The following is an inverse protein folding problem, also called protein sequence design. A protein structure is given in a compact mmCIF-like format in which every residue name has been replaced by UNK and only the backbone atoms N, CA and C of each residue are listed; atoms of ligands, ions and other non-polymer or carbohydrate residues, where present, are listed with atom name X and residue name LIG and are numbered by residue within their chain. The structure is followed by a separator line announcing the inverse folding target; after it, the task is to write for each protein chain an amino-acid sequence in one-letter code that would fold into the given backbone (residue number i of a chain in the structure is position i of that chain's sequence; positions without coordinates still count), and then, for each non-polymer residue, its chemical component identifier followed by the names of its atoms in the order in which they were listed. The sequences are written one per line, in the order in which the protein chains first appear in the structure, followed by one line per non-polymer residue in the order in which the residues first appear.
data_IF_118150631809
#
_entry.id   IF_118150631809
#
_cell.length_a   1.000
_cell.length_b   1.000
_cell.length_c   1.000
_cell.angle_alpha   90.00
_cell.angle_beta   90.00
_cell.angle_gamma   90.00
#
_symmetry.space_group_name_H-M   'P 1'
#
loop_
_entity.id
_entity.type
_entity.pdbx_description
1 polymer ?
#
# COMPACT_ATOMS: atom_id res chain seq x y z
N UNK A 1 22.66 -1.54 26.92
CA UNK A 1 23.80 -0.83 27.30
C UNK A 1 23.80 0.96 26.55
N UNK A 2 23.91 1.60 27.29
CA UNK A 2 23.88 3.01 26.02
C UNK A 2 25.19 3.00 25.74
N UNK A 3 25.41 3.13 24.78
CA UNK A 3 26.74 4.17 23.93
C UNK A 3 26.28 5.01 23.12
N UNK A 4 25.92 5.90 23.78
CA UNK A 4 25.66 7.62 23.41
C UNK A 4 26.05 8.43 23.85
N UNK A 5 27.27 8.67 24.44
CA UNK A 5 28.55 9.93 25.01
C UNK A 5 29.69 9.81 24.33
N UNK A 6 29.80 11.26 23.40
CA UNK A 6 30.62 11.84 22.82
C UNK A 6 30.10 12.87 22.11
N UNK A 7 29.58 14.32 22.89
CA UNK A 7 29.30 15.09 22.20
C UNK A 7 30.63 15.72 21.41
N UNK A 8 30.65 16.10 20.01
CA UNK A 8 31.84 16.78 19.79
C UNK A 8 31.40 18.39 19.93
N UNK A 9 32.44 18.83 19.80
CA UNK A 9 32.66 20.48 19.98
C UNK A 9 31.52 21.61 19.97
N UNK A 10 30.73 20.57 18.86
CA UNK A 10 29.62 21.26 18.44
C UNK A 10 28.32 21.00 19.43
N UNK A 11 28.56 19.99 20.07
CA UNK A 11 27.14 19.55 21.28
C UNK A 11 25.89 18.33 20.49
N UNK A 12 26.64 17.51 19.34
CA UNK A 12 25.88 17.15 18.27
C UNK A 12 26.55 15.15 18.88
N UNK A 13 25.76 14.67 19.37
CA UNK A 13 25.97 13.26 19.96
C UNK A 13 26.15 12.49 19.44
N UNK A 14 27.37 11.86 18.89
CA UNK A 14 27.84 10.51 17.98
C UNK A 14 27.73 9.31 18.47
N UNK A 15 27.29 8.69 17.75
CA UNK A 15 27.95 7.01 17.88
C UNK A 15 29.53 6.59 18.30
N UNK A 16 30.14 6.46 19.02
CA UNK A 16 31.38 5.92 19.38
C UNK A 16 31.52 4.66 19.67
N UNK A 17 30.82 3.87 19.24
CA UNK A 17 31.06 2.45 19.13
C UNK A 17 31.58 1.82 18.08
N UNK A 18 31.58 0.49 18.25
CA UNK A 18 32.54 -0.25 17.19
C UNK A 18 31.50 -0.89 15.72
N UNK A 19 31.75 -1.03 14.70
CA UNK A 19 30.69 -1.11 13.82
C UNK A 19 29.67 -2.43 14.13
N UNK A 20 30.53 -3.77 14.79
CA UNK A 20 29.69 -4.53 15.27
C UNK A 20 28.87 -4.33 16.54
N UNK A 21 29.67 -3.48 17.68
CA UNK A 21 28.13 -3.03 18.57
C UNK A 21 26.84 -2.20 17.75
N UNK A 22 26.98 -1.90 16.40
CA UNK A 22 26.18 -1.32 16.20
C UNK A 22 24.92 -2.10 15.30
N UNK A 23 25.53 -3.36 14.82
CA UNK A 23 24.67 -4.19 14.61
C UNK A 23 23.90 -5.24 15.04
N UNK A 24 25.05 -5.25 16.69
CA UNK A 24 24.07 -5.88 17.62
C UNK A 24 23.06 -4.97 18.33
N UNK A 25 23.29 -3.74 18.38
CA UNK A 25 22.18 -2.91 18.85
C UNK A 25 21.25 -2.77 17.89
N UNK A 26 21.03 -3.36 16.70
CA UNK A 26 20.15 -3.36 15.49
C UNK A 26 19.01 -4.33 15.88
N UNK A 27 20.50 -5.52 15.80
CA UNK A 27 19.34 -6.79 16.45
C UNK A 27 18.44 -7.00 17.99
N UNK A 28 18.74 -6.18 18.55
CA UNK A 28 17.93 -6.26 20.02
C UNK A 28 17.03 -5.41 20.10
N UNK A 29 17.17 -4.33 19.19
CA UNK A 29 16.29 -3.01 18.69
C UNK A 29 15.02 -3.91 17.69
N UNK A 30 15.21 -5.15 16.59
CA UNK A 30 14.24 -5.74 16.32
C UNK A 30 13.43 -6.84 16.86
N UNK A 31 14.11 -7.57 17.70
CA UNK A 31 13.63 -8.19 18.77
C UNK A 31 12.39 -7.22 19.98
N UNK A 32 13.15 -6.19 20.25
CA UNK A 32 12.33 -5.40 21.17
C UNK A 32 10.79 -5.37 20.13
N UNK A 33 11.40 -4.95 19.30
CA UNK A 33 10.52 -4.87 17.86
C UNK A 33 9.11 -5.61 17.99
N UNK A 34 9.70 -6.76 17.52
CA UNK A 34 8.90 -8.19 17.47
C UNK A 34 8.32 -8.87 18.54
N UNK A 35 8.71 -8.25 19.78
CA UNK A 35 7.75 -8.56 20.87
C UNK A 35 6.79 -7.81 21.32
N UNK A 36 6.66 -6.34 20.77
CA UNK A 36 5.80 -5.34 20.72
C UNK A 36 4.87 -5.82 19.57
N UNK A 37 5.31 -6.47 18.81
CA UNK A 37 4.55 -7.22 17.48
C UNK A 37 3.20 -8.89 18.09
N UNK A 38 4.15 -8.92 19.27
CA UNK A 38 3.82 -10.38 19.19
C UNK A 38 3.53 -11.19 18.86
N UNK A 39 4.86 -11.34 17.41
CA UNK A 39 5.23 -12.12 16.85
C UNK A 39 5.39 -13.83 17.43
N UNK A 40 4.60 -14.98 16.69
CA UNK A 40 4.99 -16.33 17.11
C UNK A 40 6.74 -16.65 16.95
N UNK A 41 6.97 -17.37 18.36
CA UNK A 41 8.70 -17.69 17.84
C UNK A 41 9.44 -18.36 16.39
N UNK A 42 8.04 -19.34 15.81
CA UNK A 42 8.26 -19.85 15.01
C UNK A 42 8.77 -18.75 13.60
N UNK A 43 7.85 -17.70 13.38
CA UNK A 43 8.21 -16.77 12.60
C UNK A 43 9.40 -15.19 13.60
N UNK A 44 9.69 -15.51 14.09
CA UNK A 44 11.32 -14.66 14.64
C UNK A 44 11.90 -15.85 14.29
N UNK A 45 12.20 -16.96 14.30
CA UNK A 45 13.16 -17.90 13.61
C UNK A 45 13.12 -17.72 12.56
N UNK A 46 12.03 -17.61 11.43
CA UNK A 46 12.58 -16.95 10.41
C UNK A 46 12.96 -15.87 9.49
N UNK A 47 12.46 -14.89 10.25
CA UNK A 47 13.26 -13.17 10.20
C UNK A 47 14.65 -13.14 11.02
N UNK A 48 14.80 -13.89 12.12
CA UNK A 48 16.43 -14.09 12.51
C UNK A 48 17.32 -15.23 11.14
N UNK A 49 16.75 -16.31 10.60
CA UNK A 49 17.59 -16.75 9.46
C UNK A 49 17.88 -15.74 8.34
N UNK A 50 16.75 -15.22 8.00
CA UNK A 50 16.65 -14.19 7.02
C UNK A 50 17.59 -12.77 7.88
N UNK A 51 17.68 -12.09 8.19
CA UNK A 51 18.79 -11.41 8.92
C UNK A 51 20.17 -11.94 8.95
N UNK A 52 20.39 -13.09 9.63
CA UNK A 52 21.92 -13.58 9.10
C UNK A 52 22.21 -14.02 7.69
N UNK A 53 21.25 -14.07 6.54
CA UNK A 53 21.60 -14.01 5.56
C UNK A 53 21.98 -12.20 5.02
N UNK A 54 21.84 -11.69 5.16
CA UNK A 54 22.13 -10.17 4.77
C UNK A 54 23.75 -9.44 4.78
N UNK A 55 23.96 -9.46 4.15
CA UNK A 55 25.75 -8.99 3.54
C UNK A 55 25.92 -7.79 4.39
N UNK A 56 26.64 -7.95 5.40
CA UNK A 56 27.21 -6.94 5.99
C UNK A 56 29.27 -7.00 5.70
N UNK A 57 29.29 -6.08 6.19
CA UNK A 57 28.86 -4.24 6.07
C UNK A 57 28.42 -3.83 5.64
N UNK A 58 26.99 -3.02 6.22
CA UNK A 58 26.48 -2.27 5.02
C UNK A 58 27.30 -1.02 4.36
N UNK A 59 27.52 -0.82 3.23
CA UNK A 59 27.98 -0.07 2.37
C UNK A 59 27.27 1.47 2.20
N UNK A 60 27.65 2.33 2.44
CA UNK A 60 26.49 3.54 2.33
C UNK A 60 26.82 3.87 0.86
N UNK A 61 25.81 4.05 0.39
CA UNK A 61 26.04 3.96 -1.04
C UNK A 61 24.79 5.95 -1.32
N UNK A 62 25.26 6.58 -1.71
CA UNK A 62 24.19 7.91 -2.01
C UNK A 62 23.03 7.41 -2.66
N UNK A 63 21.51 7.83 -2.29
CA UNK A 63 20.15 7.35 -2.51
C UNK A 63 19.45 8.62 -2.14
N UNK A 64 19.65 9.77 -2.41
CA UNK A 64 18.60 10.84 -1.71
C UNK A 64 17.74 11.12 -2.19
N UNK A 65 17.24 10.69 -3.64
CA UNK A 65 15.72 10.31 -4.63
C UNK A 65 15.49 9.37 -4.05
N UNK A 66 15.74 8.47 -3.68
CA UNK A 66 15.06 6.65 -3.19
C UNK A 66 14.67 7.25 -2.30
N UNK A 67 15.23 7.93 -1.17
CA UNK A 67 15.18 8.68 0.18
C UNK A 67 13.29 9.36 0.23
N UNK A 68 13.70 10.06 -0.40
CA UNK A 68 12.81 11.13 -0.68
C UNK A 68 11.34 11.02 -1.11
N UNK A 69 11.16 9.51 -2.12
CA UNK A 69 10.40 9.36 -2.63
C UNK A 69 9.68 8.07 -1.70
N UNK A 70 10.35 7.56 -0.80
CA UNK A 70 9.97 6.72 -0.27
C UNK A 70 9.48 7.32 1.36
N UNK A 71 9.70 8.50 1.84
CA UNK A 71 9.15 8.94 2.62
C UNK A 71 8.09 9.94 2.32
N UNK A 72 7.64 10.18 1.11
CA UNK A 72 6.53 10.78 0.74
C UNK A 72 5.44 9.73 -0.07
N UNK A 73 5.95 8.46 -0.20
CA UNK A 73 4.83 7.99 -0.79
C UNK A 73 3.64 7.26 -0.73
N UNK A 74 3.75 7.62 1.42
CA UNK A 74 2.15 7.61 1.86
C UNK A 74 1.26 8.65 1.41
N UNK A 75 1.64 9.32 1.29
CA UNK A 75 0.94 10.87 0.65
C UNK A 75 1.10 10.58 -0.55
N UNK A 76 0.90 10.09 -1.45
CA UNK A 76 1.16 9.97 -2.65
C UNK A 76 -0.14 9.00 -2.76
N UNK A 77 -0.25 8.06 -2.12
CA UNK A 77 -0.57 6.72 -2.48
C UNK A 77 -2.26 6.85 -1.24
N UNK A 78 -2.20 7.64 -0.34
CA UNK A 78 -3.72 8.46 -0.21
C UNK A 78 -3.90 9.17 -0.84
N UNK A 79 -3.38 10.10 -1.71
CA UNK A 79 -3.94 11.22 -2.87
C UNK A 79 -4.81 10.56 -4.01
N UNK A 80 -3.79 9.55 -4.46
CA UNK A 80 -4.36 8.58 -5.37
C UNK A 80 -5.83 8.07 -5.06
N UNK A 81 -5.85 7.46 -3.75
CA UNK A 81 -6.81 6.39 -3.32
C UNK A 81 -8.05 7.63 -3.00
N UNK A 82 -7.94 9.27 -2.72
CA UNK A 82 -8.97 10.24 -2.73
C UNK A 82 -9.25 10.43 -4.16
N UNK A 83 -8.13 10.63 -4.75
CA UNK A 83 -8.83 10.79 -6.42
C UNK A 83 -9.69 9.76 -7.13
N UNK A 84 -9.33 8.11 -6.94
CA UNK A 84 -9.98 7.30 -7.27
C UNK A 84 -11.03 7.48 -6.94
N UNK A 85 -11.48 7.53 -5.83
CA UNK A 85 -12.34 7.53 -4.93
C UNK A 85 -13.55 9.03 -5.05
N UNK A 86 -13.28 9.42 -5.57
CA UNK A 86 -14.12 10.79 -6.17
C UNK A 86 -14.51 10.84 -7.63
N UNK A 87 -13.13 10.01 -8.21
CA UNK A 87 -13.69 10.59 -9.71
C UNK A 87 -14.22 9.24 -10.55
N UNK A 88 -14.18 8.08 -9.48
CA UNK A 88 -14.95 6.79 -10.72
C UNK A 88 -16.34 7.00 -9.84
N UNK A 89 -16.91 7.13 -9.02
CA UNK A 89 -18.47 7.01 -8.55
C UNK A 89 -19.59 7.86 -9.21
N UNK A 90 -19.25 8.94 -9.91
CA UNK A 90 -19.63 9.89 -11.37
C UNK A 90 -20.16 9.02 -12.44
N UNK A 91 -19.45 8.49 -13.18
CA UNK A 91 -19.13 7.81 -13.94
C UNK A 91 -20.11 6.66 -14.38
N UNK A 92 -20.81 6.28 -13.33
CA UNK A 92 -21.90 5.36 -13.37
C UNK A 92 -23.15 6.05 -12.64
N UNK A 93 -23.06 6.96 -11.48
CA UNK A 93 -24.04 7.54 -10.96
C UNK A 93 -24.74 8.54 -11.87
N UNK A 94 -24.32 9.34 -13.07
CA UNK A 94 -24.79 10.17 -13.92
C UNK A 94 -26.05 9.42 -14.64
N UNK A 95 -25.62 7.99 -14.93
CA UNK A 95 -26.43 7.41 -16.02
C UNK A 95 -27.59 7.12 -15.35
N UNK A 96 -27.65 6.78 -13.85
CA UNK A 96 -28.67 6.51 -12.99
C UNK A 96 -29.35 7.88 -12.80
N UNK A 97 -28.95 8.73 -12.53
CA UNK A 97 -29.52 10.41 -12.51
C UNK A 97 -30.03 10.67 -13.73
N UNK A 98 -29.88 10.60 -14.63
CA UNK A 98 -30.09 10.82 -15.92
C UNK A 98 -31.28 10.04 -16.62
N UNK A 99 -31.45 9.00 -15.60
CA UNK A 99 -32.61 7.62 -16.53
C UNK A 99 -32.12 7.07 -17.61
N UNK A 100 -30.52 7.70 -18.31
CA UNK A 100 -30.40 6.79 -19.14
C UNK A 100 -30.19 5.56 -19.34
N UNK A 101 -30.12 4.63 -18.26
CA UNK A 101 -29.78 3.18 -18.28
C UNK A 101 -30.78 2.44 -19.00
N UNK A 102 -32.05 3.09 -19.28
CA UNK A 102 -32.94 2.30 -19.85
C UNK A 102 -32.54 2.18 -21.66
N UNK A 103 -32.26 3.60 -22.05
CA UNK A 103 -31.66 3.58 -23.36
C UNK A 103 -30.50 2.87 -23.80
N UNK A 104 -29.58 2.83 -22.74
CA UNK A 104 -28.16 2.00 -22.92
C UNK A 104 -28.95 0.54 -23.07
N UNK A 105 -30.09 0.04 -22.27
CA UNK A 105 -29.96 -1.48 -22.41
C UNK A 105 -31.13 -1.63 -23.18
N UNK A 106 -30.99 -0.88 -24.18
CA UNK A 106 -31.70 -1.20 -25.39
C UNK A 106 -31.28 -1.06 -26.69
N UNK A 107 -29.57 -0.70 -26.55
CA UNK A 107 -28.74 -1.09 -27.75
C UNK A 107 -27.72 -2.41 -27.64
N UNK A 108 -27.73 -2.64 -28.81
CA UNK A 108 -27.06 -4.44 -28.59
C UNK A 108 -25.65 -4.03 -27.94
N UNK A 109 -24.69 -3.06 -27.77
CA UNK A 109 -23.88 -3.15 -26.38
C UNK A 109 -24.38 -2.62 -25.16
N UNK A 110 -25.28 -2.64 -24.95
CA UNK A 110 -25.93 -2.30 -23.40
C UNK A 110 -25.97 -3.00 -22.29
N UNK A 111 -25.55 -4.40 -22.86
CA UNK A 111 -25.55 -4.75 -21.76
C UNK A 111 -24.32 -5.97 -21.48
N UNK A 112 -23.76 -6.68 -21.08
CA UNK A 112 -22.46 -7.13 -20.56
C UNK A 112 -21.62 -5.96 -20.68
N UNK A 113 -21.40 -5.89 -22.27
CA UNK A 113 -20.22 -4.63 -22.43
C UNK A 113 -19.95 -3.74 -21.73
N UNK A 114 -21.14 -3.09 -21.82
CA UNK A 114 -21.07 -1.76 -21.08
C UNK A 114 -20.63 -1.75 -20.05
N UNK A 115 -21.11 -2.56 -19.03
CA UNK A 115 -20.40 -2.66 -17.22
C UNK A 115 -18.93 -3.04 -17.75
N UNK A 116 -18.81 -4.04 -19.03
CA UNK A 116 -17.10 -3.92 -18.85
C UNK A 116 -16.15 -3.03 -19.17
N UNK A 117 -16.74 -2.16 -19.90
CA UNK A 117 -16.53 -0.83 -20.85
C UNK A 117 -16.39 0.09 -19.52
N UNK A 118 -17.48 0.48 -18.34
CA UNK A 118 -16.73 1.07 -17.26
C UNK A 118 -16.07 0.40 -15.90
N UNK A 119 -15.82 -1.06 -15.82
CA UNK A 119 -15.01 -1.65 -15.40
C UNK A 119 -13.13 -1.02 -16.01
N UNK A 120 -13.16 -1.30 -17.45
CA UNK A 120 -11.81 -0.92 -17.88
C UNK A 120 -11.77 0.61 -17.99
N UNK A 121 -12.96 1.40 -17.73
CA UNK A 121 -12.61 2.70 -17.42
C UNK A 121 -12.07 3.29 -16.15
N UNK A 122 -12.77 2.79 -14.96
CA UNK A 122 -11.85 2.57 -13.84
C UNK A 122 -10.70 2.12 -13.63
N UNK A 123 -10.25 1.02 -14.00
CA UNK A 123 -9.09 0.23 -13.85
C UNK A 123 -8.24 0.99 -14.79
N UNK A 124 -8.19 1.68 -16.32
CA UNK A 124 -6.86 2.53 -16.33
C UNK A 124 -7.47 3.95 -15.88
N UNK A 125 -8.10 4.66 -15.17
CA UNK A 125 -8.09 5.61 -14.23
C UNK A 125 -7.72 5.59 -13.29
N UNK A 126 -7.55 4.55 -12.72
CA UNK A 126 -6.54 4.03 -11.29
C UNK A 126 -5.59 3.59 -11.14
N UNK A 127 -5.31 3.37 -12.55
CA UNK A 127 -3.85 2.80 -13.15
C UNK A 127 -3.20 4.25 -13.44
N UNK A 128 -3.28 4.92 -14.50
CA UNK A 128 -3.16 6.15 -14.83
C UNK A 128 -2.88 7.46 -13.82
N UNK A 129 -3.85 7.27 -13.19
CA UNK A 129 -3.83 8.54 -11.85
C UNK A 129 -2.40 7.85 -10.89
N UNK A 130 -2.41 7.03 -10.07
CA UNK A 130 -1.58 6.33 -9.68
C UNK A 130 0.05 6.56 -10.61
N UNK A 131 0.07 6.68 -11.25
CA UNK A 131 1.31 6.54 -12.49
C UNK A 131 2.04 8.00 -12.45
N UNK A 132 0.77 8.59 -12.97
CA UNK A 132 0.93 10.09 -13.22
C UNK A 132 1.23 11.30 -11.84
N UNK A 133 0.62 10.38 -10.75
CA UNK A 133 1.37 11.53 -9.44
C UNK A 133 2.25 11.02 -9.16
N UNK A 134 2.59 9.67 -9.31
CA UNK A 134 3.98 9.05 -9.36
C UNK A 134 5.00 9.79 -9.76
N UNK A 135 5.11 9.95 -11.12
CA UNK A 135 6.45 10.60 -12.20
C UNK A 135 5.83 11.97 -11.87
N UNK A 136 4.97 12.79 -11.43
CA UNK A 136 4.89 13.97 -11.01
C UNK A 136 5.59 13.94 -10.02
N UNK A 137 5.79 13.47 -9.14
CA UNK A 137 6.91 13.60 -7.85
C UNK A 137 8.06 12.89 -7.95
N UNK A 138 8.18 12.02 -9.17
CA UNK A 138 9.95 11.13 -8.89
C UNK A 138 10.44 11.77 -10.05
N UNK A 139 9.86 12.92 -11.18
CA UNK A 139 10.80 13.69 -11.93
C UNK A 139 11.49 14.61 -11.25
N UNK A 140 10.95 15.42 -10.70
CA UNK A 140 11.63 16.74 -9.90
C UNK A 140 12.81 16.20 -8.54
N UNK A 141 12.32 14.80 -8.36
CA UNK A 141 13.53 14.17 -7.15
C UNK A 141 14.09 13.88 -7.61
N UNK A 142 14.60 13.40 -8.71
CA UNK A 142 15.35 12.85 -9.57
C UNK A 142 16.30 13.92 -10.37
N UNK A 143 15.66 14.91 -10.33
CA UNK A 143 16.18 15.92 -10.65
C UNK A 143 17.26 17.20 -9.98
N UNK A 144 16.71 16.87 -9.16
CA UNK A 144 17.24 17.52 -7.48
C UNK A 144 18.35 16.88 -6.92
N UNK A 145 17.74 15.34 -6.81
CA UNK A 145 19.15 14.66 -6.05
C UNK A 145 19.32 13.47 -6.69
N UNK A 146 19.28 13.16 -8.31
CA UNK A 146 20.51 12.66 -9.33
C UNK A 146 19.51 11.04 -9.17
N UNK A 147 20.29 10.58 -9.72
CA UNK A 147 19.14 8.84 -10.30
C UNK A 147 19.91 8.18 -9.73
N UNK A 148 21.39 8.24 -9.03
CA UNK A 148 22.65 7.77 -7.94
C UNK A 148 21.53 6.28 -7.12
N UNK A 149 21.68 5.64 -6.43
CA UNK A 149 21.32 4.82 -5.29
C UNK A 149 20.31 3.65 -5.63
N UNK A 150 20.09 3.58 -6.83
CA UNK A 150 19.08 2.56 -7.17
C UNK A 150 19.41 1.38 -6.54
N UNK A 151 20.75 0.95 -6.92
CA UNK A 151 21.33 -0.72 -5.81
C UNK A 151 22.13 -0.47 -4.35
N UNK A 152 21.46 0.56 -3.55
CA UNK A 152 22.02 0.90 -2.27
C UNK A 152 20.85 -0.03 -1.36
N UNK A 153 21.43 -0.54 -0.26
CA UNK A 153 20.49 -1.14 0.45
C UNK A 153 19.53 -0.39 1.43
N UNK A 154 18.42 -0.76 1.48
CA UNK A 154 17.27 -0.22 2.07
C UNK A 154 17.78 -0.04 3.91
N UNK A 155 18.29 -0.79 4.45
CA UNK A 155 18.52 -1.23 5.67
C UNK A 155 19.12 0.26 5.93
N UNK A 156 20.28 0.85 5.64
CA UNK A 156 20.71 1.67 5.90
C UNK A 156 20.21 2.77 6.13
N UNK A 157 18.84 3.41 4.85
CA UNK A 157 17.44 3.96 5.04
C UNK A 157 16.82 4.08 6.30
N UNK A 158 15.83 2.57 6.38
CA UNK A 158 15.41 2.01 7.18
C UNK A 158 15.82 0.72 8.25
N UNK A 159 16.41 1.01 9.00
CA UNK A 159 16.66 0.27 10.03
C UNK A 159 15.97 -0.97 10.42
N UNK A 160 14.45 -1.17 10.46
CA UNK A 160 13.60 -1.48 10.68
C UNK A 160 13.42 -2.80 9.46
N UNK A 161 14.13 -2.64 8.09
CA UNK A 161 13.82 -3.40 7.31
C UNK A 161 14.41 -5.01 7.74
N UNK A 162 14.18 -6.55 7.83
CA UNK A 162 14.82 -7.38 7.63
C UNK A 162 14.97 -8.20 6.25
N UNK A 163 14.36 -7.31 4.87
CA UNK A 163 14.05 -7.55 4.00
C UNK A 163 15.73 -7.54 2.87
N UNK A 164 16.41 -8.34 2.37
CA UNK A 164 17.21 -7.93 1.32
C UNK A 164 16.91 -7.38 0.03
N UNK A 165 16.28 -6.49 0.29
CA UNK A 165 15.83 -5.07 -0.80
C UNK A 165 17.31 -4.12 -1.05
N UNK A 166 17.22 -3.93 -2.56
CA UNK A 166 17.35 -2.40 -2.85
C UNK A 166 16.45 -1.91 -2.76
N UNK A 167 16.99 -0.13 -2.52
CA UNK A 167 16.46 1.00 -2.84
C UNK A 167 15.19 1.53 -3.94
N UNK A 168 15.62 1.26 -5.16
CA UNK A 168 15.38 1.05 -6.36
C UNK A 168 14.01 -0.16 -6.12
N UNK A 169 14.38 -1.21 -5.97
CA UNK A 169 12.94 -2.81 -5.21
C UNK A 169 12.37 -2.15 -4.95
N UNK A 170 12.26 -1.63 -3.83
CA UNK A 170 11.39 -0.75 -2.41
C UNK A 170 10.30 0.06 -2.68
N UNK A 171 11.18 0.82 -3.81
CA UNK A 171 10.46 1.63 -4.47
C UNK A 171 8.92 1.39 -5.37
N UNK A 172 9.61 0.33 -6.14
CA UNK A 172 9.19 -0.53 -7.18
C UNK A 172 7.87 -1.00 -6.58
N UNK A 173 8.09 -2.16 -5.39
CA UNK A 173 7.17 -2.92 -4.77
C UNK A 173 6.17 -2.09 -4.11
N UNK A 174 6.28 -0.90 -3.54
CA UNK A 174 5.26 -0.01 -3.08
C UNK A 174 4.44 0.45 -4.06
N UNK A 175 5.02 1.01 -5.40
CA UNK A 175 4.15 1.60 -6.52
C UNK A 175 3.67 0.31 -7.10
N UNK A 176 4.12 -1.32 -7.19
CA UNK A 176 3.17 -2.47 -6.89
C UNK A 176 1.92 -2.18 -6.09
N UNK A 177 1.93 -2.14 -4.88
CA UNK A 177 0.85 -2.05 -4.06
C UNK A 177 0.13 -1.07 -4.29
N UNK A 178 0.40 0.49 -4.37
CA UNK A 178 -0.36 1.35 -4.45
C UNK A 178 -1.40 1.50 -5.74
N UNK A 179 -0.72 0.66 -6.96
CA UNK A 179 -1.46 0.63 -8.04
C UNK A 179 -2.67 -0.47 -7.83
N UNK A 180 -2.25 -2.04 -6.79
CA UNK A 180 -3.43 -2.70 -6.67
C UNK A 180 -4.50 -2.19 -6.39
N UNK A 181 -3.73 -1.78 -5.27
CA UNK A 181 -5.13 -0.67 -3.99
C UNK A 181 -5.91 0.21 -4.30
N UNK A 182 -5.17 1.18 -5.87
CA UNK A 182 -6.40 1.86 -6.38
C UNK A 182 -6.74 0.90 -7.41
N UNK A 183 -6.75 0.28 -7.80
CA UNK A 183 -7.64 -0.80 -9.01
C UNK A 183 -8.90 -1.08 -8.18
N UNK A 184 -8.18 -1.92 -6.75
CA UNK A 184 -9.44 -2.23 -5.68
C UNK A 184 -10.11 -1.18 -5.51
N UNK A 185 -9.83 -0.39 -4.64
CA UNK A 185 -10.93 1.00 -4.57
C UNK A 185 -11.38 1.67 -5.46
N UNK A 186 -11.01 1.52 -7.19
CA UNK A 186 -11.71 2.02 -8.26
C UNK A 186 -12.86 0.67 -8.18
N UNK A 187 -12.28 -0.53 -8.27
CA UNK A 187 -13.52 -1.65 -8.38
C UNK A 187 -14.60 -1.16 -7.28
N UNK A 188 -14.43 -1.33 -6.02
CA UNK A 188 -15.11 -0.98 -5.13
C UNK A 188 -16.18 0.15 -4.97
N UNK A 189 -15.38 1.34 -5.51
CA UNK A 189 -16.11 2.65 -5.72
C UNK A 189 -17.38 2.19 -7.11
N UNK A 190 -16.77 1.71 -7.94
CA UNK A 190 -18.00 1.21 -9.17
C UNK A 190 -18.94 0.35 -8.24
N UNK A 191 -18.73 -0.63 -7.25
CA UNK A 191 -19.84 -1.78 -6.86
C UNK A 191 -20.40 -0.77 -6.11
N UNK A 192 -20.17 0.08 -4.99
CA UNK A 192 -20.99 0.72 -3.97
C UNK A 192 -21.70 2.20 -4.85
N UNK A 193 -21.42 2.79 -6.10
CA UNK A 193 -22.24 3.34 -6.97
C UNK A 193 -23.53 2.49 -7.60
N UNK A 194 -23.13 1.49 -7.91
CA UNK A 194 -24.27 0.63 -8.52
C UNK A 194 -25.47 0.46 -7.48
N UNK A 195 -24.83 -0.06 -6.50
CA UNK A 195 -25.74 -0.15 -5.02
C UNK A 195 -26.45 1.13 -4.42
N UNK A 196 -25.52 2.02 -4.20
CA UNK A 196 -26.65 3.13 -4.00
C UNK A 196 -27.68 3.87 -4.98
N UNK A 197 -26.91 3.95 -6.75
CA UNK A 197 -27.40 4.33 -7.43
C UNK A 197 -27.51 6.06 -7.54
N UNK A 198 -25.88 6.40 -6.94
CA UNK A 198 -26.04 7.75 -7.02
C UNK A 198 -24.06 7.79 -6.33
N UNK A 199 -24.16 8.76 -6.94
CA UNK A 199 -22.37 9.22 -6.60
C UNK A 199 -22.10 9.38 -5.16
N UNK A 200 -22.42 10.42 -4.48
CA UNK A 200 -22.42 11.12 -2.83
C UNK A 200 -22.75 10.31 -2.15
N UNK A 201 -23.13 9.13 -1.95
CA UNK A 201 -23.30 8.41 -0.70
C UNK A 201 -22.16 7.41 -0.99
N UNK A 202 -21.55 6.78 -2.29
CA UNK A 202 -20.92 6.10 -2.82
C UNK A 202 -19.24 6.56 -1.82
N UNK A 203 -19.37 8.01 -2.94
CA UNK A 203 -18.46 8.66 -2.36
C UNK A 203 -17.71 8.62 -0.99
N UNK A 204 -18.93 9.23 0.05
CA UNK A 204 -18.86 9.41 1.58
C UNK A 204 -18.73 8.04 2.46
N UNK A 205 -19.20 7.22 1.68
CA UNK A 205 -18.91 5.73 2.33
C UNK A 205 -16.76 5.73 1.90
N UNK A 206 -16.59 5.86 0.91
CA UNK A 206 -15.25 5.39 0.42
C UNK A 206 -14.32 6.40 1.42
N UNK A 207 -14.64 7.58 0.94
CA UNK A 207 -13.68 8.74 2.24
C UNK A 207 -13.73 8.57 3.21
N UNK A 208 -14.93 8.42 4.04
CA UNK A 208 -14.86 7.72 5.12
C UNK A 208 -14.51 7.03 5.88
N UNK A 209 -13.80 5.86 5.31
CA UNK A 209 -13.71 4.59 5.36
C UNK A 209 -12.25 5.22 5.19
N UNK A 210 -11.36 5.35 4.38
CA UNK A 210 -10.24 6.40 4.16
C UNK A 210 -9.95 7.00 4.92
N UNK A 211 -10.33 8.12 5.68
CA UNK A 211 -10.08 8.74 6.81
C UNK A 211 -9.83 8.47 7.91
N UNK A 212 -11.41 6.79 8.37
CA UNK A 212 -11.18 6.45 9.55
C UNK A 212 -9.78 5.50 9.51
N UNK A 213 -9.74 4.74 8.65
CA UNK A 213 -8.22 3.88 8.29
C UNK A 213 -6.92 4.72 8.67
N UNK A 214 -6.65 5.89 8.13
CA UNK A 214 -5.84 6.55 8.38
C UNK A 214 -5.90 7.03 9.68
N UNK A 215 -6.77 7.47 10.57
CA UNK A 215 -6.47 8.05 11.70
C UNK A 215 -6.65 6.88 13.04
N UNK A 216 -7.60 5.62 12.55
CA UNK A 216 -7.16 4.29 13.87
C UNK A 216 -6.00 3.90 13.84
N UNK A 217 -5.33 3.39 14.71
CA UNK A 217 -4.30 2.97 15.44
C UNK A 217 -4.50 2.10 16.01
N UNK A 218 -4.48 0.31 15.66
CA UNK A 218 -5.18 -0.88 16.46
C UNK A 218 -3.78 -0.90 17.24
N UNK A 219 -3.79 -1.01 18.87
CA UNK A 219 -2.69 -1.46 19.28
C UNK A 219 -2.61 -2.70 19.27
N UNK A 220 -1.05 -3.29 19.40
CA UNK A 220 -0.55 -4.76 19.08
C UNK A 220 -1.24 -5.46 19.42
N UNK A 221 -1.67 -5.46 21.12
CA UNK A 221 -2.51 -6.12 21.70
C UNK A 221 -3.29 -7.32 21.51
N UNK A 222 -4.13 -6.55 20.12
CA UNK A 222 -4.71 -7.29 19.42
C UNK A 222 -4.66 -7.92 18.11
N UNK A 223 -3.60 -8.92 18.36
CA UNK A 223 -2.77 -9.25 17.24
C UNK A 223 -3.56 -9.30 15.43
N UNK A 224 -4.56 -10.50 15.36
CA UNK A 224 -5.27 -10.29 14.93
C UNK A 224 -6.24 -9.42 13.84
N UNK A 225 -6.53 -8.74 14.97
CA UNK A 225 -7.35 -7.53 14.57
C UNK A 225 -6.97 -6.60 14.16
N UNK A 226 -5.20 -6.50 14.29
CA UNK A 226 -4.38 -4.95 13.97
C UNK A 226 -3.54 -5.98 12.39
N UNK A 227 -3.63 -6.96 12.81
CA UNK A 227 -3.29 -7.16 11.51
C UNK A 227 -4.30 -7.39 9.88
N UNK A 228 -5.55 -7.55 10.41
CA UNK A 228 -6.53 -7.52 9.50
C UNK A 228 -6.57 -6.10 9.16
N UNK A 229 -6.35 -5.11 10.05
CA UNK A 229 -6.32 -3.91 10.23
C UNK A 229 -5.25 -3.24 8.99
N UNK A 230 -3.95 -3.68 9.05
CA UNK A 230 -2.84 -3.11 8.64
C UNK A 230 -3.06 -3.66 6.87
N UNK A 231 -3.72 -4.82 6.69
CA UNK A 231 -3.81 -4.81 5.07
C UNK A 231 -4.74 -4.10 4.63
N UNK A 232 -5.26 -3.07 5.59
CA UNK A 232 -6.47 -1.92 5.17
C UNK A 232 -5.45 -0.63 4.17
N UNK A 233 -5.56 -0.30 2.99
CA UNK A 233 -5.43 0.51 1.74
C UNK A 233 -4.84 1.92 2.54
N UNK A 234 -5.10 2.53 3.24
CA UNK A 234 -4.63 3.60 3.99
C UNK A 234 -3.12 2.96 4.84
N UNK A 235 -3.19 2.06 4.94
CA UNK A 235 -2.15 1.54 6.38
C UNK A 235 -1.11 0.49 5.27
N UNK A 236 -1.36 -0.16 4.48
CA UNK A 236 -0.69 -1.22 3.65
C UNK A 236 0.27 -0.99 2.66
N UNK A 237 -0.38 0.65 1.86
CA UNK A 237 0.49 1.68 1.21
C UNK A 237 1.49 2.31 1.86
N UNK A 238 1.66 2.50 3.49
CA UNK A 238 2.30 3.10 3.71
C UNK A 238 3.57 2.51 3.88
N UNK A 239 4.97 3.08 4.15
CA UNK A 239 6.10 2.07 4.29
C UNK A 239 6.30 1.26 5.52
N UNK A 240 5.41 1.79 6.17
CA UNK A 240 5.54 1.14 7.94
C UNK A 240 5.06 -0.44 7.94
N UNK A 241 3.54 -0.16 7.04
CA UNK A 241 3.05 -1.50 6.61
C UNK A 241 3.24 -1.92 5.15
N UNK A 242 4.00 -1.57 4.27
CA UNK A 242 4.35 -2.59 3.26
C UNK A 242 5.70 -3.08 3.92
N UNK A 243 6.65 -2.49 4.15
CA UNK A 243 8.16 -2.81 4.40
C UNK A 243 8.30 -2.96 5.78
N UNK A 244 7.75 -2.64 6.69
CA UNK A 244 8.19 -2.63 8.14
C UNK A 244 7.48 -3.59 8.54
N UNK A 245 6.34 -3.54 8.93
CA UNK A 245 5.23 -5.01 9.38
C UNK A 245 5.78 -6.07 9.01
N UNK A 246 6.21 -6.77 10.08
CA UNK A 246 7.10 -8.24 11.04
C UNK A 246 6.02 -9.15 10.54
N UNK A 247 4.88 -8.83 10.89
CA UNK A 247 3.79 -9.98 10.83
C UNK A 247 3.53 -10.86 9.61
N UNK A 248 4.19 -11.83 9.48
CA UNK A 248 4.06 -12.54 8.77
C UNK A 248 2.77 -13.39 8.40
N UNK A 249 2.53 -14.03 7.23
CA UNK A 249 1.18 -14.59 7.14
C UNK A 249 1.41 -16.28 6.59
N UNK A 250 1.35 -17.53 7.42
CA UNK A 250 1.92 -18.44 6.74
C UNK A 250 1.38 -19.35 5.59
N UNK A 251 2.10 -19.66 4.61
CA UNK A 251 1.23 -20.09 3.52
C UNK A 251 2.13 -20.89 2.93
N UNK A 252 1.66 -22.60 2.85
CA UNK A 252 1.67 -23.75 2.51
C UNK A 252 3.22 -23.98 2.83
N UNK A 253 3.88 -24.44 4.01
CA UNK A 253 4.85 -24.37 4.99
C UNK A 253 5.76 -23.42 4.35
N UNK A 254 5.96 -21.79 4.12
CA UNK A 254 6.61 -20.64 4.28
C UNK A 254 5.95 -19.42 4.71
N UNK A 255 6.55 -18.58 4.74
CA UNK A 255 5.99 -17.64 5.26
C UNK A 255 6.14 -16.40 4.34
N UNK A 256 5.04 -15.24 4.28
CA UNK A 256 4.99 -14.86 2.94
C UNK A 256 5.24 -13.15 3.48
N UNK A 257 5.87 -12.55 2.84
CA UNK A 257 6.25 -11.39 3.54
C UNK A 257 4.63 -10.13 3.21
N UNK A 258 4.41 -9.33 4.44
CA UNK A 258 3.12 -8.07 4.35
C UNK A 258 3.18 -7.60 2.51
N UNK A 259 3.90 -7.30 2.14
CA UNK A 259 4.19 -6.60 1.38
C UNK A 259 3.41 -7.30 -0.22
N UNK A 260 3.85 -8.91 -0.25
CA UNK A 260 3.27 -9.73 -1.40
C UNK A 260 1.87 -10.17 -1.19
N UNK A 261 1.80 -10.46 0.44
CA UNK A 261 -0.09 -11.36 0.69
C UNK A 261 -0.88 -10.02 0.23
N UNK A 262 -0.39 -8.62 0.81
CA UNK A 262 -1.29 -7.30 0.25
C UNK A 262 -1.49 -7.21 -1.20
N UNK A 263 -0.57 -7.25 -2.09
CA UNK A 263 -0.89 -7.15 -3.32
C UNK A 263 -1.96 -8.63 -3.74
N UNK A 264 -1.16 -9.77 -3.28
CA UNK A 264 -2.89 -10.80 -3.97
C UNK A 264 -4.19 -10.42 -2.80
N UNK A 265 -4.64 -10.07 -1.86
CA UNK A 265 -5.62 -9.48 -1.11
C UNK A 265 -6.22 -8.64 -1.88
N UNK A 266 -5.61 -7.52 -2.51
CA UNK A 266 -5.83 -6.20 -3.16
C UNK A 266 -6.72 -6.52 -4.41
N UNK A 267 -5.57 -7.61 -5.10
CA UNK A 267 -6.15 -8.33 -6.77
C UNK A 267 -7.77 -9.38 -6.23
N UNK A 268 -7.40 -9.92 -5.54
CA UNK A 268 -9.26 -11.06 -5.08
C UNK A 268 -9.67 -9.75 -5.05
N UNK A 269 -9.79 -8.69 -3.95
CA UNK A 269 -10.79 -7.83 -3.76
C UNK A 269 -11.76 -7.01 -4.83
N UNK A 270 -10.62 -6.95 -5.43
CA UNK A 270 -10.76 -6.29 -6.69
C UNK A 270 -11.74 -6.70 -7.85
N UNK A 271 -11.32 -8.30 -7.84
CA UNK A 271 -12.25 -9.12 -8.83
C UNK A 271 -13.10 -9.48 -7.81
N UNK A 272 -13.50 -9.54 -6.72
CA UNK A 272 -15.03 -9.82 -6.19
C UNK A 272 -15.76 -8.38 -6.08
N UNK A 273 -15.16 -7.50 -6.27
CA UNK A 273 -15.86 -6.13 -6.10
C UNK A 273 -16.59 -5.91 -7.54
N UNK A 274 -15.70 -6.14 -8.63
CA UNK A 274 -16.07 -6.31 -9.93
C UNK A 274 -16.91 -7.28 -10.25
N UNK A 275 -17.08 -8.41 -9.59
CA UNK A 275 -17.97 -9.57 -9.68
C UNK A 275 -19.56 -9.39 -9.32
N UNK A 276 -19.12 -8.66 -7.92
CA UNK A 276 -20.49 -8.06 -7.28
C UNK A 276 -20.84 -7.07 -8.06
N UNK A 277 -20.24 -6.11 -8.76
CA UNK A 277 -20.64 -4.99 -9.47
C UNK A 277 -21.93 -5.54 -10.69
N UNK A 278 -20.96 -6.31 -11.55
CA UNK A 278 -21.82 -7.65 -12.34
C UNK A 278 -23.08 -7.60 -11.53
N UNK A 279 -23.59 -8.02 -10.64
CA UNK A 279 -24.25 -9.20 -10.69
C UNK A 279 -25.47 -7.97 -9.80
N UNK A 280 -25.12 -7.00 -9.29
CA UNK A 280 -26.02 -5.83 -9.08
C UNK A 280 -26.70 -5.19 -10.52
N UNK A 281 -25.64 -4.74 -11.09
CA UNK A 281 -25.97 -4.43 -12.26
C UNK A 281 -27.13 -5.34 -12.84
N UNK A 282 -26.67 -6.71 -13.17
CA UNK A 282 -28.01 -7.66 -14.01
C UNK A 282 -29.04 -7.89 -13.81
N UNK A 283 -29.08 -7.70 -11.77
CA UNK A 283 -30.09 -7.74 -11.36
C UNK A 283 -31.14 -6.44 -11.69
N UNK A 284 -30.28 -5.77 -12.19
CA UNK A 284 -31.44 -4.35 -12.19
C UNK A 284 -31.95 -4.82 -13.74
N UNK A 285 -31.22 -5.39 -14.45
CA UNK A 285 -31.78 -6.02 -16.21
C UNK A 285 -33.38 -6.23 -15.89
N UNK A 286 -33.29 -7.34 -14.72
CA UNK A 286 -34.17 -8.24 -14.61
C UNK A 286 -35.69 -7.82 -13.99
N UNK A 287 -35.08 -7.07 -13.07
CA UNK A 287 -36.35 -6.35 -12.59
C UNK A 287 -37.00 -5.03 -12.99
N UNK A 288 -37.93 -5.25 -14.24
CA UNK A 288 -38.51 -4.18 -14.72
C UNK A 288 -38.87 -3.07 -13.70
N UNK A 289 -38.63 -1.83 -14.03
CA UNK A 289 -38.84 -0.85 -12.89
C UNK A 289 -40.45 -0.56 -12.92
#
# INVERSE_FOLDING_TARGET
MTVISSNNDNGIPYYTGTAAQLYDLRKDYLQARWAQESLSDEEKAFLTAQEEDITTPFIYRYCGSYKSILATFTILSVMVSFLTAVCIPPVSAEEHSRKTDQIILCTRFGRRPAFLAKLFTAVIFSVAAALLLFISFAVPSFVIYGTEGFSAQIQFHILDCTWKLTAGQSVLILLGISIAAAIMLGCASLYLTEHFRSSIPAMGVLIGFLLISSFLNIPGQFRVLSQIWSYCPAKLISVAGGLIDHRLVPFFGTYLASYQVGLFIYLVLAFLFAFGGYFVWRRWQAGGR
#
